data_IF_213441161035
#
_entry.id   IF_213441161035
#
_cell.length_a   1.000
_cell.length_b   1.000
_cell.length_c   1.000
_cell.angle_alpha   90.00
_cell.angle_beta   90.00
_cell.angle_gamma   90.00
#
_symmetry.space_group_name_H-M   'P 1'
#
loop_
_entity.id
_entity.type
_entity.pdbx_description
1 polymer ?
#
# COMPACT_ATOMS: atom_id res chain seq x y z
N UNK A 1 0.88 5.97 -20.90
CA UNK A 1 0.39 4.75 -19.93
C UNK A 1 1.13 4.89 -18.67
N UNK A 2 0.56 5.04 -17.64
CA UNK A 2 1.60 5.26 -16.60
C UNK A 2 1.11 3.72 -15.82
N UNK A 3 2.04 3.08 -15.03
CA UNK A 3 1.78 1.87 -14.32
C UNK A 3 2.80 1.59 -13.18
N UNK A 4 2.34 1.38 -11.97
CA UNK A 4 2.88 1.56 -10.70
C UNK A 4 3.29 0.54 -9.88
N UNK A 5 4.57 -0.04 -10.04
CA UNK A 5 4.52 -1.42 -8.97
C UNK A 5 5.29 -1.01 -7.77
N UNK A 6 4.42 -2.15 -6.70
CA UNK A 6 4.33 -1.44 -5.31
C UNK A 6 4.94 -2.95 -5.03
N UNK A 7 6.64 -3.04 -4.67
CA UNK A 7 7.49 -4.26 -4.95
C UNK A 7 7.93 -4.09 -3.93
N UNK A 8 8.83 -5.55 -3.05
CA UNK A 8 9.94 -5.33 -2.57
C UNK A 8 11.49 -5.25 -2.82
N UNK A 9 12.52 -4.85 -2.71
CA UNK A 9 13.64 -4.59 -3.65
C UNK A 9 14.00 -6.19 -3.73
N UNK A 10 13.97 -7.19 -3.06
CA UNK A 10 14.34 -8.49 -3.35
C UNK A 10 13.34 -8.95 -4.73
N UNK A 11 12.04 -8.37 -5.04
CA UNK A 11 11.47 -8.87 -6.01
C UNK A 11 11.45 -8.21 -7.58
N UNK A 12 12.57 -7.07 -7.54
CA UNK A 12 13.00 -6.23 -8.64
C UNK A 12 14.42 -7.38 -9.06
N UNK A 13 13.78 -8.51 -9.69
CA UNK A 13 14.84 -9.69 -10.03
C UNK A 13 14.81 -9.47 -11.74
N UNK A 14 16.40 -9.75 -12.31
CA UNK A 14 15.84 -9.95 -13.59
C UNK A 14 14.96 -10.50 -14.69
N UNK A 15 14.03 -11.26 -13.82
CA UNK A 15 12.51 -11.57 -14.50
C UNK A 15 11.68 -10.61 -14.48
N UNK A 16 11.58 -9.64 -13.57
CA UNK A 16 10.66 -8.93 -13.26
C UNK A 16 11.50 -7.91 -14.76
N UNK A 17 12.78 -7.54 -14.84
CA UNK A 17 13.15 -6.44 -15.99
C UNK A 17 12.96 -7.18 -17.23
N UNK A 18 13.07 -8.46 -17.41
CA UNK A 18 12.90 -9.06 -18.66
C UNK A 18 11.10 -9.07 -19.02
N UNK A 19 10.44 -9.29 -18.16
CA UNK A 19 8.55 -9.21 -18.52
C UNK A 19 8.29 -7.28 -18.28
N UNK A 20 8.77 -6.31 -17.89
CA UNK A 20 8.91 -4.76 -17.96
C UNK A 20 9.29 -4.65 -19.48
N UNK A 21 10.11 -4.97 -19.65
CA UNK A 21 10.86 -4.30 -21.22
C UNK A 21 10.25 -4.85 -21.95
N UNK A 22 9.14 -6.32 -22.06
CA UNK A 22 8.27 -7.23 -23.08
C UNK A 22 6.89 -6.18 -23.28
N UNK A 23 6.67 -6.15 -22.18
CA UNK A 23 5.30 -5.08 -22.04
C UNK A 23 5.17 -3.71 -22.40
N UNK A 24 6.50 -3.25 -22.17
CA UNK A 24 6.97 -1.52 -23.02
C UNK A 24 7.75 -1.67 -24.02
N UNK A 25 7.66 -2.56 -24.91
CA UNK A 25 8.54 -2.29 -26.06
C UNK A 25 8.53 -1.07 -26.94
N UNK A 26 9.81 -0.67 -27.05
CA UNK A 26 10.02 1.15 -27.46
C UNK A 26 9.51 2.03 -26.69
N UNK A 27 9.32 2.16 -25.42
CA UNK A 27 9.18 2.89 -24.51
C UNK A 27 10.17 3.57 -24.18
N UNK A 28 9.84 5.01 -23.82
CA UNK A 28 10.99 5.94 -23.05
C UNK A 28 10.08 5.55 -21.12
N UNK A 29 11.06 4.88 -20.04
CA UNK A 29 10.56 5.00 -19.08
C UNK A 29 11.15 5.81 -18.11
N UNK A 30 10.52 6.57 -17.05
CA UNK A 30 10.93 7.35 -15.86
C UNK A 30 11.00 6.10 -14.82
N UNK A 31 12.08 5.45 -14.09
CA UNK A 31 11.70 5.12 -13.08
C UNK A 31 12.31 5.60 -11.95
N UNK A 32 11.19 5.58 -10.97
CA UNK A 32 11.17 6.48 -10.08
C UNK A 32 11.11 5.47 -8.79
N UNK A 33 12.24 5.33 -7.71
CA UNK A 33 12.62 4.72 -6.38
C UNK A 33 12.41 5.15 -5.03
N UNK A 34 11.24 5.11 -4.39
CA UNK A 34 10.86 5.63 -3.12
C UNK A 34 10.94 4.43 -1.89
N UNK A 35 11.48 5.28 -0.95
CA UNK A 35 11.89 4.15 -0.33
C UNK A 35 10.26 4.23 0.59
N UNK A 36 9.19 3.10 0.88
CA UNK A 36 7.92 3.11 1.06
C UNK A 36 8.44 3.57 2.86
N UNK A 37 7.82 4.25 3.57
CA UNK A 37 7.44 4.66 4.90
C UNK A 37 5.87 4.23 4.65
N UNK A 38 5.77 3.02 5.28
CA UNK A 38 3.78 2.65 5.65
C UNK A 38 3.86 3.50 6.44
N UNK A 39 4.10 4.19 7.20
CA UNK A 39 3.68 5.52 7.90
C UNK A 39 3.10 6.49 6.83
N UNK A 40 3.76 7.02 6.40
CA UNK A 40 3.69 8.24 5.24
C UNK A 40 2.28 7.72 3.94
N UNK A 41 2.23 5.96 3.29
CA UNK A 41 1.00 5.96 3.01
C UNK A 41 -0.25 6.28 3.87
N UNK A 42 -0.17 5.48 4.98
CA UNK A 42 -1.38 5.68 5.85
C UNK A 42 -1.64 7.20 5.99
N UNK A 43 -0.85 7.67 6.58
CA UNK A 43 -1.28 9.32 6.39
C UNK A 43 -1.40 10.25 4.70
N UNK A 44 -1.28 9.48 3.55
CA UNK A 44 -1.55 10.13 2.68
C UNK A 44 -2.55 10.51 2.16
N UNK A 45 -3.90 9.96 2.81
CA UNK A 45 -5.00 10.46 2.91
C UNK A 45 -5.85 11.29 4.01
N UNK A 46 -6.21 12.77 3.87
CA UNK A 46 -6.47 13.16 5.23
C UNK A 46 -7.29 12.60 5.76
N UNK A 47 -8.75 12.14 5.12
CA UNK A 47 -9.72 11.34 5.17
C UNK A 47 -9.47 9.90 6.34
N UNK A 48 -8.30 9.29 5.48
CA UNK A 48 -7.46 7.89 6.16
C UNK A 48 -7.34 8.33 7.42
N UNK A 49 -6.25 9.72 7.63
CA UNK A 49 -5.71 9.52 8.72
C UNK A 49 -6.93 10.06 9.92
N UNK A 50 -7.77 10.97 9.53
CA UNK A 50 -8.99 11.24 10.22
C UNK A 50 -9.70 10.20 11.05
N UNK A 51 -9.71 8.87 9.90
CA UNK A 51 -10.29 7.41 10.81
C UNK A 51 -9.51 6.57 11.40
N UNK A 52 -8.29 7.02 11.10
CA UNK A 52 -7.18 6.34 12.25
C UNK A 52 -7.30 7.08 13.44
N UNK A 53 -7.12 8.03 13.62
CA UNK A 53 -6.88 8.97 14.71
C UNK A 53 -8.48 8.79 15.50
N UNK A 54 -9.36 8.49 14.92
CA UNK A 54 -10.44 8.45 15.73
C UNK A 54 -10.79 6.64 16.25
N UNK A 55 -10.19 5.39 15.84
CA UNK A 55 -9.72 4.67 16.12
C UNK A 55 -9.13 4.34 17.00
N UNK A 56 -7.77 4.75 16.73
CA UNK A 56 -6.98 4.97 18.18
C UNK A 56 -7.39 5.19 19.18
N UNK A 57 -8.16 6.66 19.09
CA UNK A 57 -9.12 7.15 20.32
C UNK A 57 -9.79 6.03 21.05
N UNK A 58 -10.52 5.74 20.42
CA UNK A 58 -11.74 4.72 20.37
C UNK A 58 -11.44 3.50 21.34
N UNK A 59 -10.29 2.86 20.49
CA UNK A 59 -9.30 2.06 21.89
C UNK A 59 -8.97 2.05 22.57
N UNK A 60 -8.01 3.74 23.01
CA UNK A 60 -7.95 3.80 24.10
C UNK A 60 -8.74 4.12 25.10
N UNK A 61 -9.66 4.56 24.71
CA UNK A 61 -11.08 5.05 25.32
C UNK A 61 -12.46 3.84 26.23
N UNK A 62 -11.41 2.56 25.24
CA UNK A 62 -12.47 1.41 25.62
C UNK A 62 -13.28 1.33 24.75
N UNK A 63 -13.82 1.87 24.32
CA UNK A 63 -15.65 1.97 23.21
C UNK A 63 -15.00 1.05 21.91
N UNK A 64 -14.52 -0.63 22.46
CA UNK A 64 -14.29 -1.58 21.52
C UNK A 64 -15.92 -2.39 20.90
N UNK A 65 -16.25 -2.91 20.01
CA UNK A 65 -17.12 -3.80 19.52
C UNK A 65 -16.01 -4.93 19.52
N UNK A 66 -16.71 -6.11 20.61
CA UNK A 66 -16.18 -7.34 20.48
C UNK A 66 -16.80 -8.06 19.48
N UNK A 67 -16.31 -8.83 18.26
CA UNK A 67 -16.73 -9.59 17.50
C UNK A 67 -16.34 -10.95 17.13
N UNK A 68 -17.12 -11.99 16.93
CA UNK A 68 -16.22 -13.28 16.71
C UNK A 68 -15.77 -13.06 15.04
N UNK A 69 -15.15 -13.85 14.66
CA UNK A 69 -14.65 -14.25 13.47
C UNK A 69 -15.89 -14.38 12.25
N UNK A 70 -16.82 -15.59 12.80
CA UNK A 70 -18.24 -15.50 11.66
C UNK A 70 -19.36 -14.81 11.58
N UNK A 71 -18.77 -13.52 12.96
CA UNK A 71 -19.94 -12.31 12.57
C UNK A 71 -19.40 -11.30 11.42
N UNK A 72 -18.07 -11.48 11.52
CA UNK A 72 -17.27 -10.78 10.01
C UNK A 72 -17.27 -11.03 8.96
N UNK A 73 -17.96 -11.96 8.51
CA UNK A 73 -18.30 -12.19 7.36
C UNK A 73 -17.13 -12.37 6.20
N UNK A 74 -15.97 -12.52 6.71
CA UNK A 74 -14.94 -12.61 5.67
C UNK A 74 -14.97 -14.09 4.91
#
# INVERSE_FOLDING_TARGET
MQAIFHTNLDELNLSFIKNLKKQFQNAKVDIVIKQMDETDYLNSSKKNKEYLEEAIKEVNDSKLITKTIEELKL
#
